data_IF_919114942883
#
_entry.id   IF_919114942883
#
_cell.length_a   1.000
_cell.length_b   1.000
_cell.length_c   1.000
_cell.angle_alpha   90.00
_cell.angle_beta   90.00
_cell.angle_gamma   90.00
#
_symmetry.space_group_name_H-M   'P 1'
#
loop_
_entity.id
_entity.type
_entity.pdbx_description
1 polymer ?
#
# COMPACT_ATOMS: atom_id res chain seq x y z
N UNK A 1 -1.43 -52.14 -47.57
CA UNK A 1 -1.41 -50.67 -47.31
C UNK A 1 -1.19 -50.34 -45.81
N UNK A 2 -1.10 -49.45 -45.34
CA UNK A 2 -1.34 -48.71 -43.90
C UNK A 2 -2.61 -48.02 -44.31
N UNK A 3 -3.59 -47.82 -43.24
CA UNK A 3 -4.07 -46.61 -42.47
C UNK A 3 -3.98 -46.87 -40.93
N UNK A 4 -3.50 -46.28 -40.17
CA UNK A 4 -3.15 -46.08 -38.77
C UNK A 4 -4.17 -44.91 -37.89
N UNK A 5 -5.24 -45.37 -37.69
CA UNK A 5 -6.20 -44.34 -37.14
C UNK A 5 -5.90 -45.12 -35.32
N UNK A 6 -5.64 -44.70 -34.24
CA UNK A 6 -5.34 -43.08 -33.67
C UNK A 6 -5.74 -42.77 -32.36
N UNK A 7 -5.09 -43.71 -30.98
CA UNK A 7 -4.93 -43.61 -30.09
C UNK A 7 -5.09 -42.14 -29.43
N UNK A 8 -5.88 -41.06 -28.85
CA UNK A 8 -6.07 -40.04 -28.70
C UNK A 8 -7.13 -39.98 -27.79
N UNK A 9 -7.65 -40.46 -26.39
CA UNK A 9 -8.30 -40.48 -25.34
C UNK A 9 -7.15 -40.05 -24.10
N UNK A 10 -6.26 -39.49 -24.29
CA UNK A 10 -5.82 -38.48 -23.09
C UNK A 10 -5.66 -36.68 -23.13
N UNK A 11 -6.59 -36.18 -22.38
CA UNK A 11 -6.38 -34.50 -22.12
C UNK A 11 -7.89 -34.29 -21.55
N UNK A 12 -8.48 -34.28 -20.22
CA UNK A 12 -9.32 -33.83 -19.53
C UNK A 12 -9.34 -34.01 -18.03
N UNK A 13 -7.78 -33.23 -17.55
CA UNK A 13 -8.00 -33.39 -16.21
C UNK A 13 -7.09 -31.82 -16.10
N UNK A 14 -7.16 -30.46 -16.40
CA UNK A 14 -6.31 -29.50 -16.50
C UNK A 14 -7.01 -28.49 -15.84
N UNK A 15 -8.39 -28.24 -15.15
CA UNK A 15 -8.68 -27.03 -14.92
C UNK A 15 -8.80 -26.73 -13.66
N UNK A 16 -8.11 -26.92 -12.92
CA UNK A 16 -8.37 -26.61 -11.54
C UNK A 16 -7.07 -25.40 -10.89
N UNK A 17 -5.91 -25.32 -11.91
CA UNK A 17 -5.02 -24.79 -11.11
C UNK A 17 -4.42 -23.59 -11.71
N UNK A 18 -5.56 -22.57 -11.70
CA UNK A 18 -5.24 -21.27 -11.76
C UNK A 18 -6.14 -20.53 -10.82
N UNK A 19 -6.32 -20.84 -9.44
CA UNK A 19 -7.49 -19.53 -8.43
C UNK A 19 -6.24 -19.11 -7.20
N UNK A 20 -4.91 -19.76 -7.42
CA UNK A 20 -3.74 -19.79 -5.76
C UNK A 20 -2.73 -18.54 -6.55
N UNK A 21 -2.72 -17.90 -7.63
CA UNK A 21 -1.74 -16.82 -8.18
C UNK A 21 -1.74 -15.41 -7.63
N UNK A 22 -2.84 -15.01 -7.23
CA UNK A 22 -3.95 -13.85 -7.52
C UNK A 22 -3.41 -12.79 -6.31
N UNK A 23 -3.00 -13.50 -4.81
CA UNK A 23 -2.83 -12.76 -3.49
C UNK A 23 -1.47 -12.43 -3.76
N UNK A 24 -0.14 -13.46 -4.27
CA UNK A 24 0.82 -13.00 -3.94
C UNK A 24 1.92 -11.95 -4.16
N UNK A 25 0.87 -11.63 -5.63
CA UNK A 25 1.35 -10.81 -7.06
C UNK A 25 1.32 -9.06 -6.23
N UNK A 26 -0.12 -9.24 -5.60
CA UNK A 26 -0.50 -7.84 -5.35
C UNK A 26 0.48 -7.72 -3.67
N UNK A 27 0.88 -8.32 -2.88
CA UNK A 27 1.85 -8.23 -1.89
C UNK A 27 3.02 -7.74 -2.47
N UNK A 28 3.92 -8.40 -3.05
CA UNK A 28 5.26 -7.94 -3.63
C UNK A 28 5.00 -6.57 -4.00
N UNK A 29 4.03 -6.31 -4.61
CA UNK A 29 4.08 -4.60 -4.96
C UNK A 29 4.13 -3.32 -3.78
N UNK A 30 3.91 -4.06 -2.48
CA UNK A 30 4.00 -3.10 -1.23
C UNK A 30 5.33 -2.99 -1.27
N UNK A 31 6.29 -3.59 -1.04
CA UNK A 31 7.40 -3.29 -0.56
C UNK A 31 8.04 -2.14 -1.07
N UNK A 32 8.52 -1.00 -0.62
CA UNK A 32 9.36 0.10 -1.56
C UNK A 32 8.81 1.18 -0.63
N UNK A 33 9.34 2.53 -1.29
CA UNK A 33 8.82 3.95 -1.65
C UNK A 33 8.22 4.43 -2.68
N UNK A 34 6.90 4.85 -1.87
CA UNK A 34 5.84 5.51 -2.85
C UNK A 34 5.76 6.77 -2.77
N UNK A 35 5.67 7.40 -4.06
CA UNK A 35 5.97 9.19 -3.58
C UNK A 35 4.42 9.51 -4.76
N UNK A 36 4.07 11.03 -3.61
CA UNK A 36 2.72 11.37 -4.51
C UNK A 36 3.47 13.04 -4.73
N UNK A 37 3.93 12.91 -5.49
CA UNK A 37 4.79 14.19 -6.73
C UNK A 37 6.04 14.49 -5.62
N UNK A 38 6.56 15.77 -5.14
CA UNK A 38 7.59 15.85 -4.28
C UNK A 38 6.94 16.62 -2.84
N UNK A 39 5.95 16.22 -2.63
CA UNK A 39 5.50 16.15 -1.16
C UNK A 39 4.72 15.63 -0.37
N UNK A 40 4.71 14.22 -0.88
CA UNK A 40 4.31 12.89 0.48
C UNK A 40 4.84 11.66 -0.32
N UNK A 41 5.29 11.19 1.11
CA UNK A 41 5.95 9.56 0.64
C UNK A 41 5.34 9.02 1.63
N UNK A 42 4.97 7.18 1.07
CA UNK A 42 4.76 6.43 1.92
C UNK A 42 5.73 4.63 1.55
N UNK A 43 6.78 4.85 3.01
CA UNK A 43 7.52 3.77 2.66
C UNK A 43 7.14 2.54 3.72
N UNK A 44 7.03 1.35 3.06
CA UNK A 44 6.74 -0.01 3.43
C UNK A 44 7.71 -0.38 3.82
N UNK A 45 8.35 -0.88 5.21
CA UNK A 45 9.22 -1.44 5.75
C UNK A 45 9.36 -2.99 6.44
N UNK A 46 8.13 -3.49 6.40
CA UNK A 46 8.03 -4.97 6.50
C UNK A 46 6.55 -5.11 6.05
N UNK A 47 6.32 -6.51 5.91
CA UNK A 47 5.34 -7.07 5.51
C UNK A 47 4.92 -8.57 6.15
N UNK A 48 3.79 -8.54 6.62
CA UNK A 48 3.15 -10.25 7.00
C UNK A 48 2.19 -10.42 6.22
N UNK A 49 1.13 -11.28 6.91
CA UNK A 49 -0.15 -11.80 6.20
C UNK A 49 -1.39 -11.13 6.61
N UNK A 50 -0.75 -10.46 8.26
CA UNK A 50 -2.03 -9.84 9.24
C UNK A 50 -1.65 -8.03 9.08
N UNK A 51 -0.62 -7.71 8.22
CA UNK A 51 -0.43 -6.15 7.90
C UNK A 51 1.02 -5.92 7.49
N UNK A 52 1.35 -4.56 7.41
CA UNK A 52 2.91 -4.10 7.23
C UNK A 52 3.32 -2.75 7.90
N UNK A 53 4.60 -2.50 8.41
CA UNK A 53 5.04 -1.44 8.74
C UNK A 53 5.30 -0.36 7.69
N UNK A 54 4.84 1.12 7.91
CA UNK A 54 5.00 2.19 7.46
C UNK A 54 5.76 3.20 7.69
N UNK A 55 6.37 3.91 7.01
CA UNK A 55 6.56 5.27 7.65
C UNK A 55 5.92 6.58 6.13
N UNK A 56 4.96 7.14 6.52
CA UNK A 56 4.33 7.85 5.71
C UNK A 56 5.29 9.51 6.03
N UNK A 57 5.11 10.30 5.46
CA UNK A 57 5.43 11.72 5.22
C UNK A 57 5.04 12.42 4.55
N UNK A 58 4.93 13.70 4.89
CA UNK A 58 3.47 15.07 4.19
C UNK A 58 4.03 16.16 4.21
N UNK A 59 4.00 17.26 3.28
CA UNK A 59 4.19 18.22 3.46
C UNK A 59 5.51 19.07 2.74
N UNK A 60 6.00 19.35 3.29
CA UNK A 60 8.06 19.78 3.49
C UNK A 60 8.59 18.68 3.38
N UNK A 61 8.99 17.70 2.70
CA UNK A 61 9.48 16.64 2.87
C UNK A 61 10.74 16.62 1.63
N UNK A 62 11.81 16.30 2.39
CA UNK A 62 13.06 15.97 1.31
C UNK A 62 12.75 14.51 0.63
N UNK A 63 12.52 14.14 -0.10
CA UNK A 63 11.83 12.54 -0.90
C UNK A 63 13.29 11.73 -0.51
N UNK A 64 12.74 10.58 0.59
CA UNK A 64 13.66 9.64 0.61
C UNK A 64 14.27 9.90 2.03
N UNK A 65 14.47 10.80 2.65
CA UNK A 65 14.40 11.43 3.60
C UNK A 65 13.12 11.55 4.71
N UNK A 66 12.35 12.11 4.08
CA UNK A 66 10.72 12.55 4.88
C UNK A 66 11.21 14.03 5.44
N UNK A 67 10.89 13.99 6.48
CA UNK A 67 10.89 16.06 6.97
C UNK A 67 12.36 15.72 8.22
N UNK A 68 12.91 16.10 7.21
CA UNK A 68 14.11 16.82 7.42
C UNK A 68 14.37 17.87 7.47
N UNK A 69 13.20 18.86 6.89
CA UNK A 69 13.34 20.37 7.30
C UNK A 69 12.55 20.76 8.76
N UNK A 70 12.13 19.91 9.67
CA UNK A 70 11.46 19.93 10.89
C UNK A 70 10.25 20.02 10.93
N UNK A 71 9.30 20.19 11.92
CA UNK A 71 7.58 19.64 12.23
C UNK A 71 7.06 21.38 11.45
N UNK A 72 7.48 22.14 11.18
CA UNK A 72 6.94 23.48 10.91
C UNK A 72 6.39 22.85 8.70
N UNK A 73 5.08 22.29 8.55
CA UNK A 73 4.14 22.14 7.31
C UNK A 73 5.11 20.68 7.08
N UNK A 74 5.03 19.77 8.43
CA UNK A 74 5.64 18.43 7.87
C UNK A 74 5.23 17.66 8.79
N UNK A 75 4.18 16.58 8.01
CA UNK A 75 3.50 15.30 8.97
C UNK A 75 4.33 14.05 8.74
N UNK A 76 5.07 13.64 9.91
CA UNK A 76 5.72 12.32 9.87
C UNK A 76 4.79 11.06 10.47
N UNK A 77 4.36 10.72 10.13
CA UNK A 77 3.55 8.93 10.77
C UNK A 77 4.44 7.91 10.62
N UNK A 78 4.58 7.19 12.03
CA UNK A 78 5.31 6.00 11.67
C UNK A 78 3.71 4.90 12.42
N UNK A 79 3.75 3.36 11.71
CA UNK A 79 3.20 2.85 12.20
C UNK A 79 2.49 1.69 11.25
N UNK A 80 1.68 0.75 12.19
CA UNK A 80 1.43 -0.77 11.53
C UNK A 80 0.09 -0.80 10.88
N UNK A 81 -0.01 -0.94 9.72
CA UNK A 81 -1.52 -0.64 9.28
C UNK A 81 -2.04 -2.50 9.27
N UNK A 82 -2.98 -2.76 9.23
CA UNK A 82 -3.72 -4.28 9.82
C UNK A 82 -4.63 -4.43 8.37
N UNK A 83 -4.35 -5.68 8.27
CA UNK A 83 -5.51 -5.88 6.68
C UNK A 83 -7.07 -6.28 7.25
N UNK A 84 -7.54 -5.38 6.48
CA UNK A 84 -9.17 -5.66 6.68
C UNK A 84 -9.58 -6.92 5.99
N UNK A 85 -10.98 -7.20 5.90
CA UNK A 85 -11.37 -7.99 5.11
C UNK A 85 -11.12 -7.98 3.44
N UNK A 86 -11.48 -6.98 3.08
CA UNK A 86 -11.00 -6.64 1.63
C UNK A 86 -8.88 -6.88 1.54
N UNK A 87 -8.68 -7.48 0.82
CA UNK A 87 -7.07 -8.34 0.40
C UNK A 87 -6.21 -7.54 0.31
N UNK A 88 -7.11 -6.35 -0.62
CA UNK A 88 -6.18 -5.32 -0.97
C UNK A 88 -6.24 -3.78 -0.08
N UNK A 89 -6.72 -4.26 0.90
CA UNK A 89 -7.51 -2.84 2.37
C UNK A 89 -6.09 -3.21 3.14
N UNK A 90 -5.96 -2.09 3.37
CA UNK A 90 -5.13 -2.19 4.91
C UNK A 90 -5.98 -1.05 5.90
N UNK A 91 -6.18 -0.84 7.55
CA UNK A 91 -6.86 0.40 8.57
C UNK A 91 -5.39 0.39 9.00
N UNK A 92 -4.63 1.32 9.06
CA UNK A 92 -3.87 2.24 10.14
C UNK A 92 -5.50 3.16 11.10
N UNK A 93 -4.49 2.96 12.51
CA UNK A 93 -5.52 3.05 13.52
C UNK A 93 -4.60 3.52 14.50
N UNK A 94 -3.86 4.75 15.30
CA UNK A 94 -3.47 4.65 15.97
C UNK A 94 -4.03 4.25 17.55
N UNK A 95 -3.69 4.25 19.01
CA UNK A 95 -3.90 3.71 19.72
C UNK A 95 -5.50 5.04 20.43
N UNK A 96 -5.32 5.60 20.11
CA UNK A 96 -6.42 7.20 20.48
C UNK A 96 -7.54 6.94 19.48
N UNK A 97 -7.25 6.24 18.01
CA UNK A 97 -8.60 6.83 17.01
C UNK A 97 -8.66 7.88 16.36
N UNK A 98 -7.49 8.75 17.15
CA UNK A 98 -7.33 10.15 16.36
C UNK A 98 -6.60 10.15 14.78
N UNK A 99 -6.10 9.41 14.58
CA UNK A 99 -5.64 8.47 13.14
C UNK A 99 -5.94 7.64 12.66
N UNK A 100 -7.34 7.69 11.94
CA UNK A 100 -7.38 6.36 11.09
C UNK A 100 -7.28 6.68 9.49
N UNK A 101 -6.86 5.82 8.83
CA UNK A 101 -7.02 5.79 7.51
C UNK A 101 -7.12 4.55 6.98
N UNK A 102 -7.27 4.19 5.33
CA UNK A 102 -7.71 3.47 4.70
C UNK A 102 -6.51 2.95 3.91
N UNK A 103 -5.66 2.01 3.59
CA UNK A 103 -4.31 2.11 2.37
C UNK A 103 -4.64 1.10 1.90
N UNK A 104 -4.88 1.09 -0.05
CA UNK A 104 -5.00 0.40 -0.62
C UNK A 104 -4.12 0.13 -1.73
N UNK A 105 -3.77 -1.05 -1.52
CA UNK A 105 -3.03 -1.91 -2.73
C UNK A 105 -3.39 -1.98 -4.02
N UNK A 106 -2.78 -1.24 -4.85
CA UNK A 106 -3.22 -1.21 -6.37
C UNK A 106 -2.18 -1.67 -7.34
N UNK A 107 -2.03 -2.47 -8.33
CA UNK A 107 -1.32 -2.98 -9.36
C UNK A 107 -0.12 -1.95 -9.59
N UNK A 108 -0.53 -0.67 -9.98
CA UNK A 108 0.75 0.31 -9.90
C UNK A 108 0.81 1.20 -9.10
N UNK A 109 -0.09 1.01 -7.88
CA UNK A 109 -0.18 2.41 -6.51
C UNK A 109 -0.60 1.79 -5.63
N UNK A 110 0.11 2.70 -4.47
CA UNK A 110 -0.64 2.52 -3.05
C UNK A 110 -1.26 3.63 -3.13
N UNK A 111 -2.95 3.57 -2.32
CA UNK A 111 -4.06 4.97 -2.72
C UNK A 111 -4.40 4.62 -1.00
N UNK A 112 -4.03 5.93 -0.39
CA UNK A 112 -4.30 6.38 0.77
C UNK A 112 -5.82 7.18 0.77
N UNK A 113 -6.46 6.27 1.68
CA UNK A 113 -7.94 7.07 2.13
C UNK A 113 -8.48 7.45 3.08
N UNK A 114 -9.40 8.26 3.18
CA UNK A 114 -10.38 8.82 4.53
C UNK A 114 -9.42 9.03 6.11
N UNK A 115 -8.19 9.84 6.05
CA UNK A 115 -7.70 10.02 7.08
C UNK A 115 -8.98 10.93 8.13
N UNK A 116 -8.90 10.02 9.20
CA UNK A 116 -9.34 11.11 10.39
C UNK A 116 -8.74 11.70 10.96
N UNK A 117 -9.10 13.05 11.61
CA UNK A 117 -8.45 14.08 12.23
C UNK A 117 -8.64 13.80 14.07
N UNK A 118 -7.21 13.74 14.25
CA UNK A 118 -6.56 14.83 15.17
C UNK A 118 -4.98 14.47 15.52
N UNK A 119 -4.52 13.81 14.00
CA UNK A 119 -2.97 13.19 14.06
C UNK A 119 -2.05 13.97 14.77
N UNK A 120 -2.11 13.79 15.54
CA UNK A 120 -0.88 14.13 16.82
C UNK A 120 -0.55 15.55 16.13
N UNK A 121 -1.34 16.46 15.57
CA UNK A 121 -1.25 17.62 14.72
C UNK A 121 -2.04 18.78 15.28
N UNK A 122 -0.59 19.58 15.92
CA UNK A 122 -0.81 20.97 16.29
C UNK A 122 -1.50 21.78 14.95
N UNK A 123 -2.32 23.03 15.18
CA UNK A 123 -2.83 23.69 13.63
C UNK A 123 -1.71 23.60 12.38
N UNK A 124 -0.74 23.80 12.93
CA UNK A 124 0.79 23.99 12.08
C UNK A 124 0.78 22.41 11.30
N UNK A 125 0.79 21.32 11.33
CA UNK A 125 0.38 19.94 10.27
C UNK A 125 -0.93 19.75 9.68
N UNK A 126 -1.90 20.67 10.12
CA UNK A 126 -3.22 20.38 9.09
C UNK A 126 -3.02 20.66 7.49
N UNK A 127 -2.20 21.38 6.98
CA UNK A 127 -1.98 21.16 5.44
C UNK A 127 -1.03 20.22 5.41
N UNK A 128 -0.26 19.68 5.66
CA UNK A 128 0.77 18.34 5.04
C UNK A 128 -0.41 17.17 5.39
N UNK A 129 -1.76 17.06 6.29
CA UNK A 129 -2.23 16.10 6.78
C UNK A 129 -3.39 16.06 5.53
N UNK A 130 -3.86 17.43 4.77
CA UNK A 130 -4.47 17.09 3.42
C UNK A 130 -3.95 16.57 2.09
N UNK A 131 -2.80 16.44 2.29
CA UNK A 131 -1.81 16.22 1.64
C UNK A 131 -1.22 14.59 1.53
N UNK A 132 -1.80 13.89 2.53
CA UNK A 132 -1.91 12.89 2.53
C UNK A 132 -2.82 11.68 1.71
N UNK A 133 -3.97 12.38 1.66
CA UNK A 133 -4.95 11.48 0.94
C UNK A 133 -4.56 11.34 -0.87
N UNK A 134 -5.12 10.13 -0.96
CA UNK A 134 -4.78 10.11 -2.69
C UNK A 134 -3.76 9.18 -3.21
N UNK A 135 -3.16 8.65 -4.08
CA UNK A 135 -2.44 8.20 -5.49
C UNK A 135 -1.05 8.52 -4.80
N UNK A 136 -0.50 7.50 -4.78
CA UNK A 136 0.99 7.14 -4.68
C UNK A 136 1.78 6.13 -5.65
N UNK A 137 2.64 6.48 -6.27
CA UNK A 137 3.42 5.45 -7.22
C UNK A 137 4.53 5.04 -6.82
N UNK A 138 5.67 4.33 -7.03
CA UNK A 138 6.99 4.01 -7.23
C UNK A 138 7.85 4.64 -7.39
N UNK A 139 8.65 4.89 -7.51
CA UNK A 139 9.70 5.89 -8.20
C UNK A 139 10.18 4.72 -9.03
N UNK A 140 10.13 5.06 -10.26
CA UNK A 140 10.44 3.80 -11.38
C UNK A 140 12.34 4.11 -11.33
#
# INVERSE_FOLDING_TARGET
MMKRYGIAAMAAVSLLASAVATAGALETNLAGAFYKGEHAQIKVTGLNSAGFNFRLAAGNITPGQGCVNGRADCLSLWGWATRTDDPNQFLYANENGQCAFYIRNEPESIVIHGLRGDCGADDMNRRALKLVDGVYRPTR
#
